data_IF_452013077360
#
_entry.id   IF_452013077360
#
_cell.length_a   1.000
_cell.length_b   1.000
_cell.length_c   1.000
_cell.angle_alpha   90.00
_cell.angle_beta   90.00
_cell.angle_gamma   90.00
#
_symmetry.space_group_name_H-M   'P 1'
#
loop_
_entity.id
_entity.type
_entity.pdbx_description
1 polymer ?
#
# COMPACT_ATOMS: atom_id res chain seq x y z
N UNK A 1 -0.43 -20.56 12.67
CA UNK A 1 -1.34 -21.44 13.27
C UNK A 1 -2.84 -20.98 12.99
N UNK A 2 -3.30 -19.85 12.94
CA UNK A 2 -4.61 -19.05 12.04
C UNK A 2 -4.48 -19.53 10.78
N UNK A 3 -4.01 -18.89 9.58
CA UNK A 3 -3.58 -18.81 9.09
C UNK A 3 -3.12 -20.27 8.00
N UNK A 4 -3.07 -21.24 8.61
CA UNK A 4 -2.78 -23.00 8.25
C UNK A 4 -3.66 -23.62 8.35
N UNK A 5 -5.15 -22.90 9.04
CA UNK A 5 -6.28 -23.58 9.29
C UNK A 5 -7.10 -22.61 8.02
N UNK A 6 -6.53 -21.65 7.93
CA UNK A 6 -7.43 -21.00 6.81
C UNK A 6 -7.34 -21.56 5.51
N UNK A 7 -6.17 -21.88 5.04
CA UNK A 7 -5.67 -22.90 3.63
C UNK A 7 -6.20 -24.15 3.80
N UNK A 8 -5.94 -25.01 4.59
CA UNK A 8 -6.92 -26.05 4.66
C UNK A 8 -8.18 -26.09 4.45
N UNK A 9 -8.92 -25.23 4.98
CA UNK A 9 -10.62 -25.10 4.90
C UNK A 9 -10.50 -24.73 3.41
N UNK A 10 -10.34 -23.21 2.98
CA UNK A 10 -10.14 -23.51 1.22
C UNK A 10 -9.74 -24.23 0.19
N UNK A 11 -8.55 -25.33 0.54
CA UNK A 11 -8.11 -26.58 -0.01
C UNK A 11 -9.62 -27.41 -0.03
N UNK A 12 -9.93 -27.91 1.04
CA UNK A 12 -11.55 -28.44 1.44
C UNK A 12 -12.65 -27.74 0.65
N UNK A 13 -12.73 -26.83 0.61
CA UNK A 13 -13.70 -26.20 -0.34
C UNK A 13 -13.55 -26.23 -1.55
N UNK A 14 -12.44 -25.82 -2.21
CA UNK A 14 -12.19 -25.82 -3.67
C UNK A 14 -12.24 -27.34 -3.94
N UNK A 15 -11.55 -28.08 -3.58
CA UNK A 15 -11.88 -29.48 -4.00
C UNK A 15 -13.94 -30.00 -3.90
N UNK A 16 -14.06 -29.61 -3.74
CA UNK A 16 -15.68 -30.09 -3.19
C UNK A 16 -17.04 -29.63 -4.40
N UNK A 17 -15.99 -28.22 -5.37
CA UNK A 17 -16.25 -27.47 -6.70
C UNK A 17 -16.63 -28.59 -7.70
N UNK A 18 -17.15 -28.24 -8.32
CA UNK A 18 -17.48 -28.59 -9.86
C UNK A 18 -16.64 -27.76 -11.16
N UNK A 19 -16.67 -26.73 -10.47
CA UNK A 19 -15.85 -25.78 -11.18
C UNK A 19 -14.96 -24.22 -10.05
N UNK A 20 -13.91 -24.17 -10.39
CA UNK A 20 -13.23 -23.40 -9.74
C UNK A 20 -13.50 -22.24 -9.61
N UNK A 21 -13.52 -22.06 -8.18
CA UNK A 21 -14.56 -20.45 -7.91
C UNK A 21 -13.44 -19.59 -8.05
N UNK A 22 -13.20 -18.19 -7.90
CA UNK A 22 -12.87 -16.95 -8.12
C UNK A 22 -12.40 -16.88 -6.84
N UNK A 23 -10.89 -16.83 -6.50
CA UNK A 23 -10.69 -16.21 -5.18
C UNK A 23 -10.15 -14.75 -5.06
N UNK A 24 -11.11 -14.04 -4.64
CA UNK A 24 -10.41 -12.58 -4.38
C UNK A 24 -10.23 -12.02 -2.81
N UNK A 25 -9.17 -11.07 -3.12
CA UNK A 25 -8.79 -11.13 -1.17
C UNK A 25 -9.24 -9.96 -0.99
N UNK A 26 -9.90 -9.68 0.20
CA UNK A 26 -10.51 -8.46 0.64
C UNK A 26 -9.52 -7.63 1.49
N UNK A 27 -8.18 -8.01 1.91
CA UNK A 27 -7.62 -7.00 2.85
C UNK A 27 -6.45 -7.59 2.46
N UNK A 28 -5.19 -6.81 2.93
CA UNK A 28 -3.34 -7.04 2.66
C UNK A 28 -3.15 -8.12 3.06
N UNK A 29 -3.43 -8.52 4.23
CA UNK A 29 -3.16 -9.99 5.11
C UNK A 29 -3.33 -11.29 3.54
N UNK A 30 -4.93 -11.21 3.29
CA UNK A 30 -4.95 -12.29 2.17
C UNK A 30 -4.70 -12.09 1.03
N UNK A 31 -4.21 -10.70 0.42
CA UNK A 31 -2.93 -10.87 -0.55
C UNK A 31 -1.56 -11.35 -0.13
N UNK A 32 -1.21 -11.45 0.67
CA UNK A 32 0.10 -12.18 1.22
C UNK A 32 -0.57 -13.44 1.20
N UNK A 33 -1.08 -13.62 1.95
CA UNK A 33 -1.57 -15.17 2.27
C UNK A 33 -1.79 -16.07 1.01
N UNK A 34 -2.53 -15.56 -0.24
CA UNK A 34 -2.72 -16.19 -1.78
C UNK A 34 -1.59 -16.03 -2.00
N UNK A 35 -0.70 -15.25 -1.78
CA UNK A 35 0.77 -15.67 -2.67
C UNK A 35 1.62 -16.58 -2.03
N UNK A 36 1.58 -16.65 -0.69
CA UNK A 36 2.45 -17.47 -0.26
C UNK A 36 2.14 -19.18 -0.38
N UNK A 37 0.75 -19.16 -0.89
CA UNK A 37 -0.15 -20.54 -0.53
C UNK A 37 -0.86 -20.44 -2.22
N UNK A 38 -0.12 -20.00 -3.30
CA UNK A 38 -0.39 -19.65 -4.98
C UNK A 38 0.03 -21.04 -5.67
N UNK A 39 0.72 -21.63 -5.45
CA UNK A 39 0.87 -22.87 -6.39
C UNK A 39 -0.08 -24.04 -5.60
N UNK A 40 -0.37 -23.83 -4.41
CA UNK A 40 -0.95 -24.57 -4.26
C UNK A 40 -2.63 -24.42 -4.43
N UNK A 41 -3.12 -23.35 -4.06
CA UNK A 41 -4.58 -22.50 -4.17
C UNK A 41 -4.46 -22.84 -6.09
N UNK A 42 -4.31 -21.97 -6.58
CA UNK A 42 -4.29 -21.88 -7.97
C UNK A 42 -4.97 -23.71 -8.70
N UNK A 43 -4.76 -24.51 -7.93
CA UNK A 43 -5.48 -26.37 -8.26
C UNK A 43 -6.46 -25.45 -8.64
N UNK A 44 -7.23 -25.06 -6.99
CA UNK A 44 -8.61 -25.58 -6.64
C UNK A 44 -9.79 -24.11 -7.00
N UNK A 45 -8.58 -23.10 -7.24
CA UNK A 45 -9.54 -21.30 -7.26
C UNK A 45 -8.36 -20.78 -8.94
N UNK A 46 -9.89 -19.97 -9.19
CA UNK A 46 -9.08 -19.05 -10.19
C UNK A 46 -8.38 -17.90 -9.31
N UNK A 47 -7.50 -17.57 -9.18
CA UNK A 47 -7.00 -16.60 -8.44
C UNK A 47 -6.90 -15.01 -9.43
N UNK A 48 -7.30 -13.96 -8.86
CA UNK A 48 -7.37 -12.71 -9.43
C UNK A 48 -6.34 -11.83 -9.42
N UNK A 49 -5.35 -12.18 -8.43
CA UNK A 49 -3.78 -11.53 -8.61
C UNK A 49 -2.51 -12.39 -9.37
N UNK A 50 -1.52 -11.75 -9.92
CA UNK A 50 -0.48 -12.40 -10.57
C UNK A 50 0.56 -12.49 -9.15
N UNK A 51 1.07 -14.05 -9.14
CA UNK A 51 2.00 -14.64 -8.32
C UNK A 51 3.05 -13.38 -7.43
N UNK A 52 3.22 -13.18 -6.78
CA UNK A 52 4.29 -12.10 -6.33
C UNK A 52 4.06 -10.49 -6.61
N UNK A 53 3.46 -10.15 -7.39
CA UNK A 53 3.45 -9.06 -7.56
C UNK A 53 2.26 -8.12 -6.76
N UNK A 54 1.19 -8.74 -6.63
CA UNK A 54 0.37 -7.95 -5.68
C UNK A 54 1.01 -7.58 -3.94
N UNK A 55 1.20 -8.52 -3.64
CA UNK A 55 2.29 -8.65 -2.49
C UNK A 55 3.45 -7.84 -2.63
N UNK A 56 4.19 -7.31 -3.58
CA UNK A 56 5.70 -6.06 -3.56
C UNK A 56 4.77 -4.95 -3.93
N UNK A 57 3.87 -4.56 -4.28
CA UNK A 57 2.99 -3.66 -4.37
C UNK A 57 2.21 -3.05 -2.94
N UNK A 58 1.91 -3.81 -1.92
CA UNK A 58 1.92 -3.51 -0.74
C UNK A 58 3.04 -2.66 -0.57
N UNK A 59 4.19 -3.07 -0.76
CA UNK A 59 5.08 -2.10 -0.17
C UNK A 59 5.35 -0.44 -0.80
N UNK A 60 5.12 0.27 0.01
CA UNK A 60 4.81 1.51 -0.39
C UNK A 60 6.58 2.04 -1.13
N UNK A 61 7.57 2.01 -1.41
CA UNK A 61 8.87 2.05 -1.44
C UNK A 61 8.77 1.12 -2.88
N UNK A 62 8.30 0.40 -2.78
CA UNK A 62 8.46 -0.36 -4.32
C UNK A 62 7.44 -0.02 -5.24
N UNK A 63 6.42 0.05 -4.77
CA UNK A 63 4.94 0.89 -5.85
C UNK A 63 5.69 2.09 -6.00
N UNK A 64 6.50 2.86 -5.26
CA UNK A 64 6.90 4.22 -5.65
C UNK A 64 7.86 4.29 -6.72
N UNK A 65 8.90 3.02 -6.77
CA UNK A 65 9.91 3.08 -7.75
C UNK A 65 9.56 2.37 -8.62
N UNK A 66 8.25 1.78 -8.79
CA UNK A 66 7.84 0.81 -10.46
C UNK A 66 6.94 1.96 -10.63
N UNK A 67 6.32 3.16 -10.39
CA UNK A 67 5.82 4.25 -10.45
C UNK A 67 6.15 5.37 -11.24
N UNK A 68 7.48 5.34 -10.79
CA UNK A 68 8.60 6.42 -11.20
C UNK A 68 9.29 5.67 -12.02
N UNK A 69 9.58 4.41 -12.27
CA UNK A 69 10.52 3.31 -13.63
C UNK A 69 9.25 3.38 -14.90
N UNK A 70 8.06 3.80 -14.32
CA UNK A 70 7.24 3.48 -15.86
C UNK A 70 6.57 4.83 -15.79
N UNK A 71 7.08 6.25 -15.33
CA UNK A 71 6.92 7.81 -15.44
C UNK A 71 5.34 7.77 -14.98
N UNK A 72 5.03 7.14 -14.08
CA UNK A 72 3.80 7.68 -13.52
C UNK A 72 4.30 8.75 -12.28
N UNK A 73 3.43 10.06 -12.27
CA UNK A 73 3.76 11.25 -11.69
C UNK A 73 3.15 10.67 -10.53
N UNK A 74 3.85 10.84 -9.57
CA UNK A 74 3.66 10.53 -7.52
C UNK A 74 4.10 11.35 -7.01
N UNK A 75 3.53 11.54 -6.01
CA UNK A 75 3.98 12.81 -4.87
C UNK A 75 5.30 12.73 -4.62
N UNK A 76 5.85 13.83 -4.34
CA UNK A 76 7.42 13.86 -3.90
C UNK A 76 7.82 13.09 -2.45
N UNK A 77 8.30 12.21 -2.06
CA UNK A 77 8.25 11.45 -0.99
C UNK A 77 9.90 11.09 -0.41
N UNK A 78 10.38 11.87 0.62
CA UNK A 78 11.11 12.01 1.72
C UNK A 78 10.95 10.93 2.50
N UNK A 79 12.57 10.00 3.03
CA UNK A 79 12.22 9.53 3.98
C UNK A 79 12.66 9.99 4.85
N UNK A 80 12.23 9.84 6.37
CA UNK A 80 12.29 10.61 7.80
C UNK A 80 13.62 10.64 8.29
N UNK A 81 14.24 9.36 7.56
CA UNK A 81 15.53 9.27 8.02
C UNK A 81 16.61 9.76 6.78
N UNK A 82 16.61 10.38 5.84
CA UNK A 82 17.39 11.54 5.42
C UNK A 82 18.20 12.13 6.09
N UNK A 83 19.56 12.03 5.96
CA UNK A 83 20.47 12.81 6.59
C UNK A 83 20.20 14.18 6.45
N UNK A 84 19.90 15.02 4.69
CA UNK A 84 19.62 16.09 4.21
C UNK A 84 17.95 16.53 4.70
N UNK A 85 17.16 16.19 5.32
CA UNK A 85 15.65 15.56 5.52
C UNK A 85 14.87 17.35 5.10
N UNK A 86 15.50 18.29 5.86
CA UNK A 86 14.93 19.33 5.81
C UNK A 86 15.25 20.50 5.09
N UNK A 87 16.69 20.35 4.05
CA UNK A 87 16.80 21.27 3.04
C UNK A 87 16.14 20.69 1.77
N UNK A 88 16.18 19.02 1.47
CA UNK A 88 15.17 18.23 0.91
C UNK A 88 13.78 18.65 0.55
N UNK A 89 13.44 18.71 2.16
CA UNK A 89 11.76 18.82 1.97
C UNK A 89 11.38 20.53 1.55
N UNK A 90 12.22 21.71 2.58
CA UNK A 90 12.11 22.94 1.49
C UNK A 90 12.43 23.12 -0.25
N UNK A 91 13.55 21.85 -0.22
CA UNK A 91 13.73 22.51 -1.89
C UNK A 91 12.64 21.74 -2.64
N UNK A 92 12.31 20.16 -2.27
CA UNK A 92 11.68 19.11 -3.29
C UNK A 92 10.35 19.40 -2.66
N UNK A 93 9.59 19.22 -1.80
CA UNK A 93 8.62 18.83 -0.91
C UNK A 93 7.65 20.53 -0.58
N UNK A 94 8.14 21.16 0.16
CA UNK A 94 7.84 22.55 0.25
C UNK A 94 6.51 22.26 1.45
N UNK A 95 6.01 23.30 1.76
CA UNK A 95 4.64 23.43 3.12
C UNK A 95 3.45 24.24 2.68
N UNK A 96 2.67 23.44 2.83
CA UNK A 96 2.10 22.24 3.78
C UNK A 96 2.81 20.98 3.01
N UNK A 97 3.47 20.14 4.19
CA UNK A 97 3.70 18.87 3.71
C UNK A 97 2.77 17.71 4.76
N UNK A 98 2.89 16.59 4.61
CA UNK A 98 2.20 15.65 4.96
C UNK A 98 3.20 14.44 5.55
N UNK A 99 3.12 13.82 6.88
CA UNK A 99 3.96 12.72 7.45
C UNK A 99 3.35 11.60 7.47
N UNK A 100 3.26 10.53 6.91
CA UNK A 100 2.85 9.14 6.71
C UNK A 100 3.56 8.14 7.09
N UNK A 101 2.75 7.15 7.48
CA UNK A 101 3.68 6.03 8.41
C UNK A 101 3.50 4.50 7.34
N UNK A 102 4.55 3.97 7.20
CA UNK A 102 4.64 2.74 6.82
C UNK A 102 3.54 2.01 7.43
N UNK A 103 3.14 2.00 8.65
CA UNK A 103 2.07 1.12 9.51
C UNK A 103 1.38 1.86 9.61
N UNK A 104 -0.24 2.12 8.78
CA UNK A 104 -0.94 3.13 9.05
C UNK A 104 -1.80 3.08 10.40
N UNK A 105 -1.64 1.03 10.35
CA UNK A 105 -2.68 0.70 11.69
C UNK A 105 -2.05 1.07 12.99
N UNK A 106 -0.19 0.62 12.95
CA UNK A 106 0.07 1.25 14.38
C UNK A 106 -0.58 2.48 14.52
N UNK A 107 0.40 3.48 13.66
CA UNK A 107 -0.10 5.11 13.99
C UNK A 107 -1.73 5.51 14.09
N UNK A 108 -2.43 4.47 13.49
CA UNK A 108 -3.83 5.51 13.90
C UNK A 108 -4.25 4.67 15.36
N UNK A 109 -3.57 3.64 16.10
CA UNK A 109 -3.87 3.78 17.52
C UNK A 109 -3.52 4.29 18.56
N UNK A 110 -1.94 5.02 18.14
CA UNK A 110 -1.13 5.74 19.12
C UNK A 110 -1.47 6.87 18.99
N UNK A 111 -1.86 7.54 17.60
CA UNK A 111 -2.04 9.13 17.63
C UNK A 111 -3.71 9.52 16.89
N UNK A 112 -4.51 8.03 17.25
CA UNK A 112 -5.74 8.77 16.54
C UNK A 112 -6.09 9.09 15.08
N UNK A 113 -5.15 9.67 14.77
CA UNK A 113 -5.29 10.03 13.14
C UNK A 113 -4.59 9.31 12.29
N UNK A 114 -4.30 9.21 10.94
CA UNK A 114 -3.96 8.34 9.95
C UNK A 114 -2.52 9.05 9.29
N UNK A 115 -2.39 10.63 9.44
CA UNK A 115 -1.30 11.42 9.18
C UNK A 115 -1.49 12.40 9.82
N UNK A 116 -0.20 13.50 9.51
CA UNK A 116 0.46 14.71 10.42
C UNK A 116 0.46 15.73 9.10
N UNK A 117 -0.47 16.60 9.08
CA UNK A 117 -0.38 17.88 8.22
C UNK A 117 0.84 18.76 9.11
N UNK A 118 2.27 18.84 8.35
CA UNK A 118 2.65 20.37 8.85
C UNK A 118 3.10 21.34 7.87
N UNK A 119 2.61 22.11 8.51
CA UNK A 119 2.66 23.65 7.80
C UNK A 119 3.69 24.14 7.77
N UNK A 120 5.10 23.89 8.73
CA UNK A 120 6.02 24.55 8.99
C UNK A 120 7.14 23.66 9.31
N UNK A 121 8.45 23.71 9.23
CA UNK A 121 9.68 22.74 9.70
C UNK A 121 9.58 22.67 11.16
N UNK A 122 9.21 23.12 12.09
CA UNK A 122 8.63 23.12 13.08
C UNK A 122 7.75 21.66 13.76
N UNK A 123 6.71 21.81 13.06
CA UNK A 123 5.75 21.16 13.11
C UNK A 123 5.77 19.55 12.50
N UNK A 124 6.86 19.83 11.21
CA UNK A 124 7.52 18.66 10.94
C UNK A 124 8.34 18.04 11.82
N UNK A 125 9.13 18.48 12.73
CA UNK A 125 10.21 18.04 13.07
C UNK A 125 9.50 17.65 14.59
N UNK A 126 8.29 18.33 15.23
CA UNK A 126 7.62 17.69 16.13
C UNK A 126 6.86 16.51 15.76
N UNK A 127 6.57 16.58 14.45
CA UNK A 127 5.44 15.05 13.88
C UNK A 127 6.82 14.11 14.09
N UNK A 128 7.68 14.38 13.39
CA UNK A 128 9.09 12.95 13.00
C UNK A 128 9.41 12.24 14.65
N UNK A 129 9.38 13.53 15.77
CA UNK A 129 10.29 13.03 16.76
C UNK A 129 8.85 12.12 17.44
N UNK A 130 7.62 13.01 17.84
CA UNK A 130 6.41 12.08 18.06
C UNK A 130 6.56 10.45 17.80
N UNK A 131 6.68 10.54 16.07
CA UNK A 131 6.66 9.22 15.28
C UNK A 131 7.91 8.07 15.66
N UNK A 132 8.97 8.65 16.00
CA UNK A 132 10.12 8.10 16.42
C UNK A 132 10.33 7.73 17.89
N UNK A 133 9.59 8.47 18.71
CA UNK A 133 9.60 8.22 19.92
C UNK A 133 8.70 7.17 20.65
N UNK A 134 7.47 6.73 19.52
CA UNK A 134 6.67 5.66 19.33
C UNK A 134 6.94 4.07 18.48
N UNK A 135 8.41 4.21 18.34
CA UNK A 135 8.59 3.18 16.89
C UNK A 135 8.22 3.16 15.97
N UNK A 136 7.98 4.41 15.34
CA UNK A 136 6.81 4.34 14.21
C UNK A 136 7.48 4.86 12.85
N UNK A 137 7.97 3.85 12.18
CA UNK A 137 8.44 4.29 10.99
C UNK A 137 7.83 5.55 9.58
N UNK A 138 8.35 6.13 9.08
CA UNK A 138 7.48 7.17 8.87
C UNK A 138 8.38 8.42 7.60
N UNK A 139 7.44 8.47 6.84
CA UNK A 139 7.46 9.51 5.74
C UNK A 139 7.46 10.89 5.49
N UNK A 140 8.15 11.68 4.98
CA UNK A 140 7.43 12.86 4.45
C UNK A 140 7.11 12.73 3.11
N UNK A 141 6.07 13.34 2.67
CA UNK A 141 5.18 13.89 1.35
C UNK A 141 4.58 14.86 1.05
N UNK A 142 4.94 14.97 -0.13
CA UNK A 142 3.68 16.53 -0.54
C UNK A 142 2.75 16.11 -0.56
N UNK A 143 2.13 17.74 -0.43
CA UNK A 143 0.15 17.60 -0.51
C UNK A 143 0.19 17.49 -1.57
N UNK A 144 -0.73 16.74 -2.33
CA UNK A 144 -1.38 17.13 -3.97
C UNK A 144 -2.35 18.18 -3.96
N UNK A 145 -2.08 18.96 -4.37
CA UNK A 145 -3.47 20.19 -4.19
C UNK A 145 -4.51 19.81 -4.37
N UNK A 146 -5.83 20.03 -3.88
CA UNK A 146 -6.97 19.74 -4.32
C UNK A 146 -7.96 19.67 -3.13
N UNK A 147 -9.60 19.61 -3.75
CA UNK A 147 -10.50 19.11 -2.42
C UNK A 147 -10.74 17.53 -3.17
N UNK A 148 -11.24 16.76 -1.85
CA UNK A 148 -11.92 15.18 -2.14
C UNK A 148 -12.56 15.45 -3.09
N UNK A 149 -13.62 16.42 -3.95
CA UNK A 149 -14.22 16.20 -5.05
C UNK A 149 -13.33 16.09 -6.63
N UNK A 150 -11.65 16.32 -6.21
CA UNK A 150 -11.49 16.17 -7.09
C UNK A 150 -10.53 14.96 -7.55
N UNK A 151 -10.34 13.90 -5.96
CA UNK A 151 -10.29 12.81 -6.28
C UNK A 151 -10.60 11.41 -7.67
N UNK A 152 -10.23 11.13 -8.45
CA UNK A 152 -10.40 10.07 -9.06
C UNK A 152 -10.16 8.60 -8.89
N UNK A 153 -10.79 7.27 -8.55
CA UNK A 153 -10.74 6.39 -8.66
C UNK A 153 -10.42 5.27 -10.31
N UNK A 154 -9.19 5.13 -10.39
CA UNK A 154 -9.85 4.19 -11.86
C UNK A 154 -9.11 2.35 -11.27
N UNK A 155 -10.47 1.80 -11.68
CA UNK A 155 -10.72 0.20 -11.53
C UNK A 155 -10.38 -0.19 -12.97
N UNK A 156 -9.58 -1.31 -12.72
CA UNK A 156 -9.45 -2.40 -14.03
C UNK A 156 -9.25 -3.58 -14.21
N UNK A 157 -9.41 -4.17 -14.59
CA UNK A 157 -9.24 -5.88 -14.52
C UNK A 157 -8.45 -5.86 -16.15
N UNK A 158 -7.60 -7.26 -15.75
CA UNK A 158 -6.59 -7.56 -16.71
C UNK A 158 -7.00 -8.77 -16.92
N UNK A 159 -7.56 -9.58 -18.09
CA UNK A 159 -7.56 -11.02 -18.41
C UNK A 159 -6.81 -11.45 -18.58
N UNK A 160 -6.76 -13.15 -18.92
CA UNK A 160 -5.44 -14.29 -19.22
C UNK A 160 -4.85 -13.52 -20.47
N UNK A 161 -5.47 -13.37 -21.46
CA UNK A 161 -5.23 -13.02 -22.59
C UNK A 161 -4.23 -11.42 -22.92
N UNK A 162 -4.26 -10.57 -21.76
CA UNK A 162 -3.89 -9.42 -21.83
C UNK A 162 -5.04 -8.15 -22.10
N UNK A 163 -5.87 -8.30 -22.20
CA UNK A 163 -6.99 -7.58 -22.65
C UNK A 163 -7.49 -6.72 -21.21
N UNK A 164 -7.28 -5.56 -21.29
CA UNK A 164 -7.47 -4.46 -20.29
C UNK A 164 -9.04 -4.23 -20.05
N UNK A 165 -10.08 -4.44 -19.24
CA UNK A 165 -11.15 -3.68 -19.19
C UNK A 165 -11.03 -2.90 -18.17
N UNK A 166 -11.68 -1.52 -18.43
CA UNK A 166 -11.88 -0.51 -17.36
C UNK A 166 -12.74 0.20 -16.59
N UNK A 167 -13.20 1.10 -16.38
CA UNK A 167 -14.25 1.76 -15.71
C UNK A 167 -13.55 3.08 -14.94
N UNK A 168 -14.04 4.05 -15.13
CA UNK A 168 -13.83 5.58 -14.00
C UNK A 168 -15.26 5.65 -13.62
#
# INVERSE_FOLDING_TARGET
>A
MLMEKERLLLIEYGKKQDEKPVLLPTHDKYVEFIDEYYDELEKYYLISQAKGLNTKLLDKWTLHDIAKENGVKIPTTISANDENLVERVNNEVGFPCIIKPFDTVKFTKVFRNKVFICKNIEEMEAGIKKAKDNDIEIFVQEIVPGFDDCMLTYDYYIDRSGKTTHYM
#
